data_IF_574585302861
#
_entry.id   IF_574585302861
#
_cell.length_a   1.000
_cell.length_b   1.000
_cell.length_c   1.000
_cell.angle_alpha   90.00
_cell.angle_beta   90.00
_cell.angle_gamma   90.00
#
_symmetry.space_group_name_H-M   'P 1'
#
loop_
_entity.id
_entity.type
_entity.pdbx_description
1 polymer ?
#
# COMPACT_ATOMS: atom_id res chain seq x y z
N UNK A 1 -11.46 24.94 -1.13
CA UNK A 1 -12.41 24.23 -2.47
C UNK A 1 -11.02 23.04 -3.08
N UNK A 2 -10.81 22.46 -3.11
CA UNK A 2 -9.29 21.35 -3.77
C UNK A 2 -10.16 19.98 -4.03
N UNK A 3 -10.62 20.06 -5.36
CA UNK A 3 -11.28 19.01 -6.19
C UNK A 3 -10.10 18.91 -6.76
N UNK A 4 -9.06 17.81 -6.26
CA UNK A 4 -8.26 17.10 -6.84
C UNK A 4 -8.61 16.35 -7.94
N UNK A 5 -8.20 16.77 -8.98
CA UNK A 5 -8.19 15.87 -10.29
C UNK A 5 -8.41 14.29 -10.51
N UNK A 6 -9.19 13.18 -10.11
CA UNK A 6 -8.83 12.09 -10.33
C UNK A 6 -8.82 11.61 -11.93
N UNK A 7 -7.43 11.86 -12.10
CA UNK A 7 -7.32 11.09 -13.69
C UNK A 7 -5.91 10.74 -13.64
N UNK A 8 -5.82 9.43 -13.63
CA UNK A 8 -4.27 9.01 -13.55
C UNK A 8 -3.41 8.84 -12.06
N UNK A 9 -4.23 8.39 -10.99
CA UNK A 9 -3.32 8.12 -9.89
C UNK A 9 -2.80 6.95 -9.95
N UNK A 10 -1.67 6.27 -9.49
CA UNK A 10 -0.97 5.11 -9.26
C UNK A 10 -2.19 4.64 -8.74
N UNK A 11 -1.78 2.94 -8.52
CA UNK A 11 -2.61 2.16 -7.69
C UNK A 11 -1.22 1.26 -7.08
N UNK A 12 -1.74 0.61 -5.47
CA UNK A 12 -0.76 0.69 -4.44
C UNK A 12 -1.52 -0.78 -4.50
N UNK A 13 -0.88 -1.90 -4.39
CA UNK A 13 -1.81 -3.47 -4.37
C UNK A 13 -1.48 -3.38 -2.72
N UNK A 14 -3.49 -3.38 -2.04
CA UNK A 14 -3.23 -3.18 -0.15
C UNK A 14 -2.59 -4.49 0.18
N UNK A 15 -2.93 -5.80 -0.50
CA UNK A 15 -2.09 -7.09 0.05
C UNK A 15 -0.36 -6.70 0.33
N UNK A 16 0.37 -6.14 -0.65
CA UNK A 16 1.94 -6.44 -0.61
C UNK A 16 2.31 -5.01 -1.22
N UNK A 17 1.94 -3.87 -1.06
CA UNK A 17 1.92 -2.61 -0.92
C UNK A 17 3.38 -2.19 -2.47
N UNK A 18 3.18 -2.70 -3.26
CA UNK A 18 3.73 -2.61 -5.01
C UNK A 18 2.71 -1.61 -5.93
N UNK A 19 3.53 -0.60 -6.06
CA UNK A 19 2.94 0.18 -7.15
C UNK A 19 3.14 0.43 -8.31
N UNK A 20 2.01 0.28 -9.22
CA UNK A 20 1.88 0.54 -10.48
C UNK A 20 1.61 2.11 -10.96
N UNK A 21 2.65 1.87 -12.63
CA UNK A 21 1.72 3.53 -12.90
C UNK A 21 0.35 3.41 -13.62
N UNK A 22 -0.26 4.95 -13.18
CA UNK A 22 -1.41 4.83 -13.57
C UNK A 22 -1.92 4.75 -15.16
N UNK A 23 -1.47 4.65 -15.88
CA UNK A 23 -1.94 4.08 -17.11
C UNK A 23 -2.08 2.50 -17.39
N UNK A 24 -1.12 1.96 -16.45
CA UNK A 24 -1.27 0.42 -16.50
C UNK A 24 -0.99 -0.15 -15.04
N UNK A 25 -1.97 -0.49 -14.90
CA UNK A 25 -2.67 -1.12 -13.65
C UNK A 25 -2.98 -2.44 -14.40
N UNK A 26 -2.15 -3.58 -13.89
CA UNK A 26 -2.76 -5.17 -14.12
C UNK A 26 -4.32 -5.16 -13.45
N UNK A 27 -4.92 -6.41 -13.95
CA UNK A 27 -6.41 -6.92 -13.59
C UNK A 27 -5.63 -7.49 -11.79
N UNK A 28 -3.84 -8.30 -11.91
CA UNK A 28 -4.19 -8.49 -11.02
C UNK A 28 -2.79 -7.80 -10.70
N UNK A 29 -1.85 -8.00 -9.08
CA UNK A 29 -0.48 -7.67 -9.10
C UNK A 29 0.24 -8.80 -9.47
N UNK A 30 1.12 -8.45 -10.19
CA UNK A 30 1.86 -9.79 -10.93
C UNK A 30 3.17 -10.27 -9.61
N UNK A 31 3.40 -9.25 -8.49
CA UNK A 31 3.68 -10.25 -7.52
C UNK A 31 3.09 -11.28 -7.00
N UNK A 32 1.55 -10.32 -6.41
CA UNK A 32 0.82 -11.03 -5.59
C UNK A 32 0.57 -12.57 -6.27
N UNK A 33 0.65 -12.36 -7.50
CA UNK A 33 0.34 -13.97 -8.87
C UNK A 33 1.64 -14.68 -8.29
N UNK A 34 2.63 -14.67 -7.70
CA UNK A 34 3.30 -15.29 -7.72
C UNK A 34 3.32 -16.61 -6.21
N UNK A 35 3.43 -17.88 -6.43
CA UNK A 35 3.01 -18.72 -5.27
C UNK A 35 3.71 -18.49 -3.64
N UNK A 36 4.76 -17.82 -3.92
CA UNK A 36 5.19 -17.55 -2.62
C UNK A 36 4.81 -16.26 -2.06
N UNK A 37 3.11 -15.75 -2.28
CA UNK A 37 2.76 -14.36 -1.65
C UNK A 37 1.62 -15.06 -1.40
N UNK A 38 1.49 -14.29 -0.10
CA UNK A 38 0.01 -14.67 1.01
C UNK A 38 -1.16 -13.61 0.15
N UNK A 39 -2.05 -14.07 -0.66
CA UNK A 39 -3.31 -13.26 -0.81
C UNK A 39 -4.30 -13.16 0.16
N UNK A 40 -5.22 -12.43 0.68
CA UNK A 40 -6.10 -12.52 1.60
C UNK A 40 -7.14 -13.63 1.15
N UNK A 41 -7.41 -14.18 1.88
CA UNK A 41 -8.57 -15.40 0.67
C UNK A 41 -9.94 -14.64 0.68
N UNK A 42 -10.71 -14.06 1.42
CA UNK A 42 -11.53 -13.81 1.51
C UNK A 42 -12.21 -12.19 0.87
N UNK A 43 -11.45 -11.96 0.66
CA UNK A 43 -11.36 -10.38 -0.60
C UNK A 43 -11.28 -9.85 -1.76
N UNK A 44 -10.14 -10.93 -2.15
CA UNK A 44 -9.37 -10.95 -3.08
C UNK A 44 -8.47 -9.99 -3.31
N UNK A 45 -7.84 -9.43 -4.19
CA UNK A 45 -7.04 -8.47 -4.29
C UNK A 45 -7.66 -7.24 -4.39
N UNK A 46 -7.24 -5.99 -3.84
CA UNK A 46 -7.81 -4.72 -3.70
C UNK A 46 -6.51 -3.51 -3.86
N UNK A 47 -6.47 -2.35 -4.55
CA UNK A 47 -5.64 -1.33 -4.91
C UNK A 47 -6.22 0.21 -4.29
N UNK A 48 -4.91 0.44 -3.41
CA UNK A 48 -5.25 1.69 -2.77
C UNK A 48 -4.75 2.87 -3.71
N UNK A 49 -4.79 4.03 -3.63
CA UNK A 49 -4.04 5.17 -4.21
C UNK A 49 -3.22 6.05 -2.84
N UNK A 50 -2.00 6.59 -3.38
CA UNK A 50 -1.12 7.14 -2.41
C UNK A 50 -2.34 8.08 -1.68
N UNK A 51 -3.46 9.10 -2.03
CA UNK A 51 -4.12 10.35 -1.09
C UNK A 51 -5.00 9.31 -0.60
N UNK A 52 -5.09 7.87 -0.66
CA UNK A 52 -6.16 7.56 0.21
C UNK A 52 -5.26 6.64 1.43
N UNK A 53 -3.78 6.52 0.77
CA UNK A 53 -3.18 5.96 2.20
C UNK A 53 -2.61 7.21 3.20
N UNK A 54 -2.41 8.40 2.66
CA UNK A 54 -2.26 9.21 3.51
C UNK A 54 -3.41 10.27 4.52
N UNK A 55 -4.30 9.88 3.78
CA UNK A 55 -5.90 10.39 4.44
C UNK A 55 -6.18 9.02 5.59
N UNK A 56 -5.84 7.90 5.54
CA UNK A 56 -5.92 6.42 6.27
C UNK A 56 -4.51 6.18 7.20
N UNK A 57 -3.60 6.47 7.26
CA UNK A 57 -2.10 6.12 7.80
C UNK A 57 -1.50 6.97 7.81
N UNK A 58 -0.56 6.79 8.88
CA UNK A 58 0.63 7.52 9.30
C UNK A 58 1.87 7.07 9.61
N UNK A 59 2.98 7.46 9.61
CA UNK A 59 4.23 7.12 10.12
C UNK A 59 4.46 7.25 11.47
N UNK A 60 4.89 6.18 12.15
CA UNK A 60 5.24 5.88 13.88
C UNK A 60 6.68 5.76 13.84
N UNK A 61 7.38 6.45 14.23
CA UNK A 61 8.44 6.29 14.21
C UNK A 61 9.05 6.46 16.02
N UNK A 62 9.78 5.14 16.35
CA UNK A 62 9.87 4.58 17.87
C UNK A 62 11.14 4.24 18.21
N UNK A 63 11.72 4.72 19.29
CA UNK A 63 13.44 4.21 19.58
C UNK A 63 13.12 2.81 20.36
N UNK A 64 14.14 1.74 19.68
CA UNK A 64 13.60 0.62 20.54
C UNK A 64 14.90 0.40 21.28
N UNK A 65 16.03 0.83 20.93
CA UNK A 65 17.16 0.64 21.78
C UNK A 65 18.72 2.00 21.43
N UNK A 66 19.41 2.32 21.94
CA UNK A 66 20.38 3.38 21.32
C UNK A 66 20.87 3.18 20.23
N UNK A 67 20.62 4.43 19.15
CA UNK A 67 20.70 4.20 18.00
C UNK A 67 19.96 3.18 17.10
N UNK A 68 18.95 2.80 17.62
CA UNK A 68 17.83 1.61 17.00
C UNK A 68 16.54 2.34 16.98
N UNK A 69 15.89 2.75 16.12
CA UNK A 69 14.36 2.80 15.53
C UNK A 69 13.66 1.89 14.89
N UNK A 70 12.36 2.03 15.25
CA UNK A 70 11.23 1.33 14.64
C UNK A 70 10.57 2.40 13.50
N UNK A 71 10.63 1.98 12.78
CA UNK A 71 9.45 2.94 11.06
C UNK A 71 8.73 2.16 10.83
N UNK A 72 7.43 2.35 11.69
CA UNK A 72 6.04 1.99 11.01
C UNK A 72 4.95 2.74 10.58
N UNK A 73 4.25 1.85 9.50
CA UNK A 73 2.71 2.30 8.96
C UNK A 73 1.63 2.18 9.99
N UNK A 74 0.42 3.26 10.49
CA UNK A 74 -0.31 2.78 11.45
C UNK A 74 -1.36 3.48 10.84
N UNK A 75 -2.50 2.67 10.68
CA UNK A 75 -2.47 1.53 10.32
C UNK A 75 -1.53 0.21 9.92
N UNK A 76 -1.67 -0.81 10.05
CA UNK A 76 -0.91 -1.84 9.73
C UNK A 76 -1.34 -1.76 8.20
N UNK A 77 -0.72 -1.90 7.35
CA UNK A 77 -0.19 -1.63 5.42
C UNK A 77 0.34 -3.07 4.68
N UNK A 78 0.00 -3.67 3.74
CA UNK A 78 0.51 -4.53 3.21
C UNK A 78 0.98 -6.09 3.67
N UNK A 79 2.28 -6.35 3.82
CA UNK A 79 2.83 -6.91 4.76
C UNK A 79 3.67 -6.64 6.31
N UNK A 80 2.76 -6.06 6.75
CA UNK A 80 3.62 -5.60 8.36
C UNK A 80 3.31 -3.83 8.42
#
# INVERSE_FOLDING_TARGET
>A
MMMQNNIGQPKICIACGTQYPSKVVPEYCTICKEDRQYIPPEEGQKWATHNQLLKAHSNRILKVKDRIYELKMVPSFAIG
#
